data_IF_053222379089
#
_entry.id   IF_053222379089
#
_cell.length_a   1.000
_cell.length_b   1.000
_cell.length_c   1.000
_cell.angle_alpha   90.00
_cell.angle_beta   90.00
_cell.angle_gamma   90.00
#
_symmetry.space_group_name_H-M   'P 1'
#
loop_
_entity.id
_entity.type
_entity.pdbx_description
1 polymer ?
#
# COMPACT_ATOMS: atom_id res chain seq x y z
N UNK A 1 -5.22 41.66 -13.25
CA UNK A 1 -5.17 40.10 -13.74
C UNK A 1 -5.43 39.48 -12.87
N UNK A 2 -5.32 38.97 -11.32
CA UNK A 2 -5.37 38.36 -10.23
C UNK A 2 -6.68 38.16 -9.85
N UNK A 3 -8.07 38.72 -10.16
CA UNK A 3 -9.42 39.00 -10.19
C UNK A 3 -9.87 37.81 -11.01
N UNK A 4 -9.84 38.22 -12.10
CA UNK A 4 -10.59 37.26 -13.35
C UNK A 4 -10.08 35.77 -13.06
N UNK A 5 -8.63 35.53 -12.55
CA UNK A 5 -8.27 34.12 -12.42
C UNK A 5 -9.64 33.37 -11.23
N UNK A 6 -9.43 33.89 -9.91
CA UNK A 6 -10.26 33.73 -8.72
C UNK A 6 -11.47 33.80 -8.93
N UNK A 7 -12.27 34.55 -9.84
CA UNK A 7 -13.66 34.25 -10.73
C UNK A 7 -13.71 32.77 -10.99
N UNK A 8 -12.71 32.68 -12.40
CA UNK A 8 -12.85 31.71 -12.45
C UNK A 8 -12.81 30.29 -12.09
N UNK A 9 -12.02 30.18 -11.03
CA UNK A 9 -11.59 29.38 -9.95
C UNK A 9 -12.70 29.31 -9.03
N UNK A 10 -13.40 30.08 -8.56
CA UNK A 10 -14.83 29.71 -7.89
C UNK A 10 -15.87 29.43 -8.79
N UNK A 11 -15.93 29.95 -9.78
CA UNK A 11 -17.27 29.35 -11.43
C UNK A 11 -16.95 27.75 -10.98
N UNK A 12 -15.25 27.13 -10.97
CA UNK A 12 -15.03 26.37 -11.30
C UNK A 12 -15.20 25.31 -10.11
N UNK A 13 -15.41 25.49 -9.16
CA UNK A 13 -15.39 24.92 -7.37
C UNK A 13 -16.79 24.83 -7.38
N UNK A 14 -18.18 26.02 -7.74
CA UNK A 14 -19.19 26.17 -7.25
C UNK A 14 -19.76 24.96 -8.54
N UNK A 15 -19.15 25.35 -9.73
CA UNK A 15 -20.01 23.56 -10.55
C UNK A 15 -19.41 22.47 -9.97
N UNK A 16 -18.22 22.24 -9.91
CA UNK A 16 -17.98 21.11 -9.48
C UNK A 16 -18.66 20.86 -8.03
N UNK A 17 -18.65 21.73 -7.03
CA UNK A 17 -19.88 21.39 -5.42
C UNK A 17 -21.22 20.67 -6.12
N UNK A 18 -21.61 21.59 -6.90
CA UNK A 18 -23.29 21.34 -8.02
C UNK A 18 -23.54 19.97 -8.53
N UNK A 19 -22.22 19.56 -9.02
CA UNK A 19 -22.33 18.48 -9.58
C UNK A 19 -21.76 17.11 -8.68
N UNK A 20 -21.14 17.73 -7.61
CA UNK A 20 -20.97 16.49 -6.16
C UNK A 20 -22.23 16.71 -5.67
N UNK A 21 -23.28 17.11 -5.39
CA UNK A 21 -24.71 16.95 -4.80
C UNK A 21 -25.51 16.08 -5.69
N UNK A 22 -25.48 16.02 -6.60
CA UNK A 22 -26.52 14.85 -8.06
C UNK A 22 -25.88 13.74 -8.02
N UNK A 23 -24.34 13.14 -7.84
CA UNK A 23 -23.47 11.79 -8.33
C UNK A 23 -23.43 11.23 -6.71
N UNK A 24 -23.50 12.07 -5.42
CA UNK A 24 -23.23 11.60 -4.41
C UNK A 24 -24.53 10.80 -3.41
N UNK A 25 -25.91 11.41 -3.97
CA UNK A 25 -27.20 10.29 -3.85
C UNK A 25 -27.44 8.93 -4.60
N UNK A 26 -26.64 8.87 -5.51
CA UNK A 26 -26.86 8.13 -6.60
C UNK A 26 -25.98 6.50 -6.53
N UNK A 27 -24.87 7.11 -5.66
CA UNK A 27 -23.68 6.08 -5.49
C UNK A 27 -24.24 5.36 -4.04
N UNK A 28 -24.63 6.25 -3.24
CA UNK A 28 -25.14 5.70 -1.69
C UNK A 28 -26.40 4.89 -1.96
N UNK A 29 -27.31 5.39 -3.07
CA UNK A 29 -28.62 4.44 -2.59
C UNK A 29 -27.97 3.38 -4.34
N UNK A 30 -26.71 3.11 -4.73
CA UNK A 30 -26.47 1.98 -5.63
C UNK A 30 -25.87 1.09 -4.51
N UNK A 31 -24.84 1.30 -3.79
CA UNK A 31 -24.46 1.14 -2.50
C UNK A 31 -25.38 0.09 -1.75
N UNK A 32 -26.69 0.98 -1.28
CA UNK A 32 -27.82 0.21 -0.45
C UNK A 32 -28.37 -0.90 -1.05
N UNK A 33 -28.46 -0.96 -2.68
CA UNK A 33 -29.08 -1.63 -3.65
C UNK A 33 -28.36 -2.82 -4.37
N UNK A 34 -26.84 -2.98 -3.93
CA UNK A 34 -26.01 -4.15 -4.41
C UNK A 34 -26.07 -4.67 -2.66
N UNK A 35 -26.16 -3.94 -1.35
CA UNK A 35 -26.17 -4.19 -0.14
C UNK A 35 -27.87 -5.21 -0.03
N UNK A 36 -28.88 -4.66 -0.39
CA UNK A 36 -29.98 -5.17 -0.30
C UNK A 36 -29.85 -6.47 -1.25
N UNK A 37 -29.48 -6.43 -2.51
CA UNK A 37 -29.41 -7.62 -3.14
C UNK A 37 -28.29 -8.78 -2.56
N UNK A 38 -27.80 -8.51 -2.28
CA UNK A 38 -26.25 -9.57 -1.15
C UNK A 38 -27.15 -9.72 0.50
N UNK A 39 -27.68 -8.82 0.61
CA UNK A 39 -28.80 -9.44 1.80
C UNK A 39 -30.04 -9.84 2.05
N UNK A 40 -30.31 -9.83 0.63
CA UNK A 40 -31.66 -11.29 0.49
C UNK A 40 -31.05 -12.97 1.18
N UNK A 41 -29.89 -12.90 0.76
CA UNK A 41 -29.40 -14.32 0.83
C UNK A 41 -28.61 -14.18 2.23
N UNK A 42 -28.43 -13.55 3.38
CA UNK A 42 -28.09 -13.50 3.88
C UNK A 42 -28.79 -13.37 5.75
N UNK A 43 -29.94 -14.03 6.17
CA UNK A 43 -30.50 -13.96 7.59
C UNK A 43 -30.60 -14.43 8.16
N UNK A 44 -29.46 -13.99 9.37
CA UNK A 44 -29.25 -14.09 10.81
C UNK A 44 -28.72 -12.61 11.75
N UNK A 45 -29.91 -11.98 12.48
CA UNK A 45 -29.75 -11.18 13.86
C UNK A 45 -28.06 -10.59 14.37
N UNK A 46 -28.44 -9.51 14.77
CA UNK A 46 -28.14 -8.72 15.50
C UNK A 46 -27.55 -9.53 16.86
N UNK A 47 -26.50 -9.26 17.21
CA UNK A 47 -25.94 -8.66 19.48
C UNK A 47 -24.85 -7.96 18.91
N UNK A 48 -25.05 -7.07 19.63
CA UNK A 48 -23.96 -5.97 20.70
C UNK A 48 -23.26 -6.93 21.88
N UNK A 49 -22.42 -7.67 21.77
CA UNK A 49 -20.86 -7.52 23.00
C UNK A 49 -19.75 -6.69 22.87
N UNK A 50 -19.33 -6.34 23.53
CA UNK A 50 -17.66 -5.89 23.80
C UNK A 50 -17.06 -6.86 23.28
N UNK A 51 -16.10 -6.99 22.60
CA UNK A 51 -15.19 -8.14 22.00
C UNK A 51 -14.19 -8.19 22.73
N UNK A 52 -13.81 -9.75 23.00
CA UNK A 52 -12.54 -10.51 23.63
C UNK A 52 -11.85 -10.16 22.76
N UNK A 53 -10.38 -9.66 23.33
CA UNK A 53 -9.11 -9.23 22.62
C UNK A 53 -8.74 -11.00 21.99
N UNK A 54 -8.04 -9.94 20.69
CA UNK A 54 -8.42 -11.24 19.30
C UNK A 54 -7.22 -12.19 19.74
N UNK A 55 -7.55 -13.49 19.31
CA UNK A 55 -6.21 -14.02 19.37
C UNK A 55 -5.11 -14.03 19.39
N UNK A 56 -4.77 -13.45 18.65
CA UNK A 56 -3.44 -12.45 18.02
C UNK A 56 -2.95 -11.47 19.05
N UNK A 57 -4.00 -10.87 19.82
CA UNK A 57 -3.34 -10.01 21.09
C UNK A 57 -3.27 -11.04 22.34
N UNK A 58 -4.05 -11.60 22.29
CA UNK A 58 -3.47 -12.93 23.52
C UNK A 58 -2.37 -13.40 23.10
N UNK A 59 -2.06 -13.51 22.33
CA UNK A 59 -0.60 -14.15 22.21
C UNK A 59 0.37 -13.19 21.99
N UNK A 60 -0.10 -12.17 21.60
CA UNK A 60 0.88 -11.20 21.55
C UNK A 60 1.36 -10.52 22.99
N UNK A 61 0.59 -10.88 23.85
CA UNK A 61 0.77 -10.72 25.36
C UNK A 61 1.63 -11.67 26.04
N UNK A 62 0.90 -12.90 25.37
CA UNK A 62 1.72 -14.32 26.53
C UNK A 62 3.26 -14.94 25.50
N UNK A 63 3.55 -14.07 24.16
CA UNK A 63 5.10 -14.20 24.00
C UNK A 63 5.67 -12.32 23.62
N UNK A 64 5.31 -11.76 24.74
CA UNK A 64 5.87 -10.25 24.80
C UNK A 64 7.37 -10.80 24.98
N UNK A 65 7.63 -11.89 26.01
CA UNK A 65 8.84 -12.09 26.57
C UNK A 65 9.90 -13.24 25.62
N UNK A 66 8.96 -13.87 24.63
CA UNK A 66 9.29 -14.73 23.87
C UNK A 66 10.37 -14.18 22.73
N UNK A 67 9.98 -13.10 22.49
CA UNK A 67 10.44 -12.54 21.10
C UNK A 67 11.61 -12.08 21.33
N UNK A 68 11.86 -11.13 22.82
CA UNK A 68 13.23 -11.21 23.61
C UNK A 68 14.29 -12.44 23.34
N UNK A 69 13.82 -13.77 23.72
CA UNK A 69 14.29 -14.60 23.51
C UNK A 69 15.14 -15.45 22.74
N UNK A 70 14.22 -15.20 21.59
CA UNK A 70 14.03 -16.02 19.68
C UNK A 70 15.35 -14.78 18.97
N UNK A 71 15.37 -13.49 19.01
CA UNK A 71 16.43 -12.49 18.49
C UNK A 71 16.66 -11.45 19.31
N UNK A 72 17.94 -11.60 19.34
CA UNK A 72 18.54 -10.62 20.34
C UNK A 72 19.29 -9.96 19.02
N UNK A 73 18.08 -8.65 18.83
CA UNK A 73 18.88 -7.63 18.09
C UNK A 73 20.19 -6.89 18.80
N UNK A 74 21.05 -7.04 18.00
CA UNK A 74 22.67 -6.62 18.99
C UNK A 74 22.35 -5.16 18.45
N UNK A 75 22.42 -4.21 19.92
CA UNK A 75 22.27 -3.22 19.83
C UNK A 75 23.78 -3.29 20.07
N UNK A 76 24.51 -2.63 18.62
CA UNK A 76 26.09 -2.18 19.26
C UNK A 76 25.98 -1.16 20.11
N UNK A 77 26.36 -1.40 21.55
CA UNK A 77 27.13 -0.41 22.14
C UNK A 77 27.05 -0.84 23.79
N UNK A 78 28.56 -1.13 24.30
CA UNK A 78 28.76 -0.85 25.44
C UNK A 78 28.55 -2.25 26.62
N UNK A 79 30.03 -2.85 26.58
CA UNK A 79 30.31 -3.23 27.77
C UNK A 79 30.03 -4.72 28.56
N UNK A 80 30.33 -5.65 29.12
CA UNK A 80 31.06 -6.53 30.22
C UNK A 80 30.01 -7.17 30.85
N UNK A 81 30.27 -8.79 30.78
CA UNK A 81 30.77 -9.17 32.20
C UNK A 81 30.10 -10.54 31.93
N UNK A 82 31.01 -11.95 32.34
CA UNK A 82 31.32 -13.52 31.96
C UNK A 82 30.26 -14.17 32.63
N UNK A 83 30.55 -15.41 31.79
CA UNK A 83 29.86 -17.03 33.08
C UNK A 83 28.80 -17.53 33.29
N UNK A 84 28.23 -17.77 32.81
CA UNK A 84 27.42 -19.29 33.27
C UNK A 84 27.21 -20.15 32.09
N UNK A 85 27.95 -21.42 32.41
CA UNK A 85 27.53 -22.94 31.92
C UNK A 85 26.05 -23.60 32.75
N UNK A 86 25.08 -23.86 32.05
CA UNK A 86 23.83 -24.29 32.72
C UNK A 86 23.94 -25.98 31.86
N UNK A 87 23.69 -26.86 32.53
CA UNK A 87 22.84 -28.50 32.11
C UNK A 87 21.91 -28.58 32.17
N UNK A 88 21.73 -28.93 31.19
CA UNK A 88 19.63 -29.23 30.81
C UNK A 88 19.63 -30.56 30.70
N UNK A 89 18.99 -31.56 32.03
CA UNK A 89 18.40 -33.11 31.98
C UNK A 89 16.48 -32.88 31.56
N UNK A 90 16.76 -34.43 30.24
CA UNK A 90 15.65 -34.90 30.45
C UNK A 90 14.67 -34.54 29.20
N UNK A 91 14.57 -35.29 27.78
CA UNK A 91 14.12 -34.57 26.80
C UNK A 91 12.83 -35.91 27.08
N UNK A 92 12.01 -35.37 27.22
CA UNK A 92 10.50 -36.00 26.91
C UNK A 92 10.25 -35.68 25.19
N UNK A 93 10.21 -36.99 24.76
CA UNK A 93 9.79 -37.62 22.87
C UNK A 93 8.49 -36.86 22.20
N UNK A 94 8.62 -35.43 21.89
CA UNK A 94 7.79 -34.54 20.69
C UNK A 94 7.89 -35.90 19.66
N UNK A 95 6.66 -36.01 18.92
CA UNK A 95 6.50 -36.71 17.98
C UNK A 95 6.54 -35.50 16.95
N UNK A 96 7.70 -36.06 15.89
CA UNK A 96 8.19 -35.06 14.93
C UNK A 96 7.97 -35.92 13.67
N UNK A 97 6.27 -35.44 13.28
CA UNK A 97 6.56 -35.62 12.07
C UNK A 97 6.35 -34.27 11.41
N UNK A 98 7.73 -33.61 11.52
CA UNK A 98 7.80 -32.60 10.14
C UNK A 98 9.74 -33.11 9.63
N UNK A 99 9.10 -33.61 8.18
CA UNK A 99 9.69 -34.72 7.99
C UNK A 99 10.17 -33.15 6.82
N UNK A 100 12.00 -33.23 7.39
CA UNK A 100 12.68 -31.81 7.05
C UNK A 100 12.33 -32.24 5.39
N UNK A 101 11.51 -30.65 4.75
CA UNK A 101 11.73 -30.92 3.40
C UNK A 101 12.97 -30.22 3.30
N UNK A 102 14.44 -30.56 2.57
CA UNK A 102 15.44 -30.19 2.45
C UNK A 102 15.40 -29.11 1.53
N UNK A 103 15.58 -27.83 1.88
CA UNK A 103 15.03 -26.06 1.53
C UNK A 103 16.02 -26.05 0.01
N UNK A 104 16.10 -26.74 -0.94
CA UNK A 104 17.36 -26.23 -1.78
C UNK A 104 18.40 -25.18 -1.59
N UNK A 105 19.66 -25.45 -1.79
CA UNK A 105 20.81 -24.33 -1.79
C UNK A 105 20.55 -23.37 -2.61
N UNK A 106 20.90 -22.65 -2.45
CA UNK A 106 20.88 -21.25 -3.66
C UNK A 106 21.68 -21.60 -4.75
N UNK A 107 22.83 -22.56 -4.68
CA UNK A 107 23.53 -22.72 -5.55
C UNK A 107 23.16 -23.97 -6.48
N UNK A 108 21.73 -24.72 -5.76
CA UNK A 108 21.18 -25.63 -6.82
C UNK A 108 19.90 -25.04 -6.94
N UNK A 109 19.98 -23.89 -7.69
CA UNK A 109 18.64 -23.31 -8.07
C UNK A 109 18.53 -23.97 -9.90
N UNK A 110 17.32 -24.44 -10.23
CA UNK A 110 16.92 -24.64 -11.80
C UNK A 110 17.46 -23.35 -12.54
N UNK A 111 18.22 -23.91 -13.39
CA UNK A 111 18.97 -23.29 -14.54
C UNK A 111 17.84 -22.07 -15.09
N UNK A 112 16.89 -22.61 -14.86
CA UNK A 112 15.51 -21.46 -16.00
C UNK A 112 15.38 -20.72 -15.30
N UNK A 113 15.17 -20.27 -13.86
CA UNK A 113 15.03 -19.74 -12.98
C UNK A 113 16.40 -18.69 -12.07
N UNK A 114 17.68 -18.95 -12.41
CA UNK A 114 18.84 -18.57 -12.53
C UNK A 114 18.55 -17.64 -14.19
N UNK A 115 18.26 -18.32 -14.57
CA UNK A 115 18.17 -17.46 -16.13
C UNK A 115 17.10 -16.17 -16.29
N UNK A 116 16.40 -16.36 -15.33
CA UNK A 116 15.02 -15.21 -15.27
C UNK A 116 15.51 -14.43 -14.25
N UNK A 117 16.51 -14.49 -13.19
CA UNK A 117 17.14 -13.43 -12.03
C UNK A 117 17.82 -12.42 -13.22
N UNK A 118 18.44 -13.08 -14.07
CA UNK A 118 19.69 -12.41 -14.96
C UNK A 118 19.35 -11.45 -15.57
N UNK A 119 18.33 -11.46 -15.89
CA UNK A 119 17.27 -10.39 -16.86
C UNK A 119 16.94 -8.96 -16.36
N UNK A 120 17.90 -8.81 -17.32
CA UNK A 120 17.80 -6.74 -16.85
C UNK A 120 16.61 -6.75 -16.62
N UNK A 121 15.86 -6.00 -15.80
CA UNK A 121 14.85 -5.41 -15.34
C UNK A 121 15.09 -3.96 -15.13
N UNK A 122 14.44 -2.62 -15.64
CA UNK A 122 14.16 -1.25 -15.68
C UNK A 122 13.91 -1.16 -14.18
N UNK A 123 14.79 -0.81 -13.25
CA UNK A 123 13.78 -0.52 -11.25
C UNK A 123 12.97 0.50 -11.92
N UNK A 124 12.08 0.60 -10.41
CA UNK A 124 11.24 1.42 -10.16
C UNK A 124 11.83 3.05 -10.12
N UNK A 125 13.03 3.15 -10.32
CA UNK A 125 13.21 4.46 -9.53
C UNK A 125 14.13 4.84 -11.18
N UNK A 126 14.44 4.14 -11.78
CA UNK A 126 14.51 4.78 -13.18
C UNK A 126 13.13 5.05 -14.03
N UNK A 127 12.18 4.04 -13.72
CA UNK A 127 11.12 4.61 -14.45
C UNK A 127 10.37 5.97 -14.26
N UNK A 128 10.64 6.13 -12.69
CA UNK A 128 10.04 7.50 -11.91
C UNK A 128 10.74 8.33 -12.93
N UNK A 129 12.09 8.17 -12.65
CA UNK A 129 12.90 9.51 -13.14
C UNK A 129 12.68 9.57 -15.01
N UNK A 130 12.19 8.84 -15.57
CA UNK A 130 11.64 8.27 -17.08
C UNK A 130 10.36 9.11 -16.81
N UNK A 131 9.55 8.98 -15.90
CA UNK A 131 8.29 9.69 -16.29
C UNK A 131 8.51 11.23 -15.86
N UNK A 132 9.28 11.36 -15.00
CA UNK A 132 9.73 12.99 -14.51
C UNK A 132 9.83 13.81 -15.61
N UNK A 133 10.77 13.03 -16.16
CA UNK A 133 11.36 13.76 -17.27
C UNK A 133 10.27 13.87 -18.87
N UNK A 134 9.92 13.09 -18.92
CA UNK A 134 8.74 13.04 -20.04
C UNK A 134 7.65 14.05 -19.04
N UNK A 135 7.17 14.07 -18.15
CA UNK A 135 6.14 15.54 -17.76
C UNK A 135 6.71 16.83 -18.05
N UNK A 136 7.97 16.73 -17.99
CA UNK A 136 8.56 18.21 -18.09
C UNK A 136 7.99 19.13 -17.04
N UNK A 137 7.43 18.59 -16.12
CA UNK A 137 7.41 19.60 -14.76
C UNK A 137 8.49 19.58 -13.80
N UNK A 138 8.46 20.40 -12.96
CA UNK A 138 9.41 20.70 -12.01
C UNK A 138 9.10 19.62 -10.59
N UNK A 139 10.20 19.12 -9.99
CA UNK A 139 9.86 18.63 -8.81
C UNK A 139 8.56 19.07 -7.46
N UNK A 140 9.29 20.25 -7.40
CA UNK A 140 8.25 21.16 -6.89
C UNK A 140 6.45 20.85 -7.09
N UNK A 141 6.25 20.99 -8.34
CA UNK A 141 5.14 20.32 -8.97
C UNK A 141 4.48 19.23 -8.73
N UNK A 142 5.43 18.31 -8.70
CA UNK A 142 5.11 16.97 -8.94
C UNK A 142 4.68 16.70 -6.98
N UNK A 143 5.64 16.81 -6.42
CA UNK A 143 5.24 16.49 -4.82
C UNK A 143 4.16 17.04 -4.70
N UNK A 144 4.06 18.30 -4.97
CA UNK A 144 2.83 19.16 -4.31
C UNK A 144 1.60 18.73 -4.58
N UNK A 145 1.41 18.19 -6.37
CA UNK A 145 0.34 17.46 -7.33
C UNK A 145 0.07 16.44 -6.57
N UNK A 146 1.01 15.41 -5.70
CA UNK A 146 1.12 14.10 -4.76
C UNK A 146 0.41 14.31 -3.82
N UNK A 147 0.51 15.55 -3.25
CA UNK A 147 0.18 15.99 -1.97
C UNK A 147 0.97 15.09 -0.62
N UNK A 148 2.20 15.10 -1.41
CA UNK A 148 3.46 14.63 -0.71
C UNK A 148 4.13 16.05 0.27
N UNK A 149 4.89 15.38 0.63
CA UNK A 149 6.18 15.86 1.62
C UNK A 149 7.57 16.09 0.70
N UNK A 150 7.91 17.40 0.40
CA UNK A 150 9.26 17.34 -0.35
C UNK A 150 10.18 16.50 0.48
N UNK A 151 10.10 15.87 1.88
CA UNK A 151 11.54 15.03 2.21
C UNK A 151 11.61 13.49 1.92
N UNK A 152 9.76 13.63 2.23
CA UNK A 152 9.47 12.03 1.60
C UNK A 152 9.78 11.58 0.09
N UNK A 153 9.77 12.96 -1.23
CA UNK A 153 9.96 12.89 -2.02
C UNK A 153 11.20 12.75 -2.82
N UNK A 154 11.82 14.13 -1.68
CA UNK A 154 13.42 13.71 -1.91
C UNK A 154 14.18 12.18 -1.27
N UNK A 155 13.27 11.57 -0.77
CA UNK A 155 14.26 9.80 -0.14
C UNK A 155 13.60 8.91 -1.16
N UNK A 156 12.48 8.97 -1.67
CA UNK A 156 12.27 8.45 -2.90
C UNK A 156 12.96 8.45 -4.14
N UNK A 157 13.39 9.49 -4.12
CA UNK A 157 14.73 10.24 -5.23
C UNK A 157 15.78 10.05 -4.96
N UNK A 158 16.43 9.93 -4.15
CA UNK A 158 18.02 9.94 -3.13
C UNK A 158 18.40 8.91 -3.03
N UNK A 159 17.31 7.76 -2.16
CA UNK A 159 17.69 6.60 -1.88
C UNK A 159 18.00 5.29 -2.65
N UNK A 160 18.63 4.69 -3.25
CA UNK A 160 18.74 3.21 -4.38
C UNK A 160 17.82 2.22 -3.87
N UNK A 161 17.75 1.81 -3.05
CA UNK A 161 16.75 1.23 -2.33
C UNK A 161 15.63 1.61 -1.51
N UNK A 162 14.79 3.22 -1.87
CA UNK A 162 13.80 3.35 -1.11
C UNK A 162 12.26 1.96 -1.15
N UNK A 163 11.94 1.93 -0.48
CA UNK A 163 10.40 1.42 -1.03
C UNK A 163 9.65 2.09 -0.75
N UNK A 164 8.70 3.00 -1.14
CA UNK A 164 7.86 3.85 -1.45
C UNK A 164 6.35 3.14 -0.71
N UNK A 165 5.52 3.17 -0.03
CA UNK A 165 4.28 3.19 0.58
C UNK A 165 3.20 2.83 -1.13
N UNK A 166 2.94 1.67 -0.80
CA UNK A 166 1.82 1.47 -1.94
C UNK A 166 0.31 2.36 -2.00
N UNK A 167 0.32 3.72 -1.45
CA UNK A 167 -0.54 4.83 -1.36
C UNK A 167 0.42 5.96 -1.78
N UNK A 168 1.65 5.97 -1.49
CA UNK A 168 2.88 6.84 -2.06
C UNK A 168 2.58 6.46 -3.66
N UNK A 169 2.66 5.49 -4.11
CA UNK A 169 3.14 5.19 -5.46
C UNK A 169 2.23 5.41 -6.36
N UNK A 170 0.65 5.39 -6.14
CA UNK A 170 -0.51 5.76 -5.98
C UNK A 170 -0.28 7.06 -6.58
N UNK A 171 -0.04 7.82 -5.67
CA UNK A 171 -0.10 9.16 -5.49
C UNK A 171 1.10 9.90 -6.75
N UNK A 172 2.05 9.24 -6.61
CA UNK A 172 3.08 9.21 -7.79
C UNK A 172 2.34 9.40 -9.39
N UNK A 173 1.80 7.96 -9.26
CA UNK A 173 1.17 7.56 -10.89
C UNK A 173 -0.07 8.66 -10.51
N UNK A 174 -0.71 9.05 -10.16
CA UNK A 174 -1.80 10.05 -10.05
C UNK A 174 -0.98 11.58 -10.83
N UNK A 175 0.41 12.09 -9.80
CA UNK A 175 0.63 13.16 -10.03
C UNK A 175 1.43 13.10 -11.02
N UNK A 176 1.94 12.45 -11.61
CA UNK A 176 2.01 12.40 -13.02
C UNK A 176 1.37 11.95 -14.44
N UNK A 177 -0.07 11.87 -14.18
CA UNK A 177 -1.00 11.68 -14.92
C UNK A 177 -1.17 10.80 -15.66
N UNK A 178 -0.45 9.26 -15.39
CA UNK A 178 -0.15 8.27 -16.02
C UNK A 178 -1.48 7.71 -16.72
N UNK A 179 -1.27 7.14 -17.81
CA UNK A 179 -2.68 6.22 -18.25
C UNK A 179 -2.97 4.92 -17.31
N UNK A 180 -3.86 4.06 -17.48
CA UNK A 180 -4.12 2.94 -16.83
C UNK A 180 -3.01 1.84 -16.78
N UNK A 181 -2.43 1.82 -18.16
CA UNK A 181 -1.72 0.74 -18.46
C UNK A 181 -0.29 1.31 -18.23
N UNK A 182 0.29 2.52 -17.86
CA UNK A 182 1.43 3.18 -17.55
C UNK A 182 1.17 3.08 -15.67
N UNK A 183 0.39 3.13 -15.48
CA UNK A 183 0.09 2.90 -13.57
C UNK A 183 0.08 1.67 -13.32
N UNK A 184 -0.07 0.61 -13.87
CA UNK A 184 -0.01 -0.76 -13.76
C UNK A 184 1.42 -0.99 -13.49
N UNK A 185 2.29 -0.82 -14.66
CA UNK A 185 3.11 -1.05 -15.15
C UNK A 185 4.53 -0.51 -14.01
N UNK A 186 3.67 0.99 -13.35
CA UNK A 186 4.68 1.50 -12.22
C UNK A 186 4.52 1.13 -10.82
N UNK A 187 3.38 0.63 -10.82
CA UNK A 187 2.78 -0.13 -9.80
C UNK A 187 3.82 -1.42 -9.27
N UNK A 188 3.61 -2.15 -10.67
CA UNK A 188 4.21 -3.31 -10.65
C UNK A 188 5.66 -3.49 -10.57
N UNK A 189 6.99 -2.15 -11.13
CA UNK A 189 7.65 -1.76 -10.35
C UNK A 189 7.86 -1.73 -9.33
N UNK A 190 7.25 -0.94 -8.77
CA UNK A 190 7.11 -0.96 -7.09
C UNK A 190 7.00 -2.32 -6.45
N UNK A 191 6.53 -3.14 -7.00
CA UNK A 191 6.23 -4.65 -6.15
C UNK A 191 5.13 -4.56 -5.56
N UNK A 192 3.94 -3.58 -6.54
CA UNK A 192 2.46 -3.64 -6.16
C UNK A 192 1.72 -4.09 -7.32
N UNK A 193 0.44 -4.28 -7.00
CA UNK A 193 -0.87 -4.39 -8.21
C UNK A 193 -2.00 -3.58 -7.98
N UNK A 194 -2.61 -3.14 -8.77
CA UNK A 194 -4.30 -3.40 -8.43
C UNK A 194 -4.90 -4.18 -8.33
N UNK A 195 -5.71 -4.53 -7.37
CA UNK A 195 -6.83 -5.87 -7.24
C UNK A 195 -7.98 -5.34 -7.24
N UNK A 196 -8.70 -5.94 -8.61
CA UNK A 196 -10.41 -5.64 -8.54
C UNK A 196 -10.95 -6.15 -7.36
N UNK A 197 -10.48 -6.63 -6.62
CA UNK A 197 -11.16 -7.38 -5.01
C UNK A 197 -10.46 -6.20 -4.07
N UNK A 198 -10.41 -5.11 -3.98
CA UNK A 198 -10.12 -4.12 -3.55
C UNK A 198 -11.20 -2.91 -3.79
N UNK A 199 -12.08 -2.64 -3.00
CA UNK A 199 -12.84 -1.60 -3.62
C UNK A 199 -12.16 0.19 -3.53
N UNK A 200 -10.91 0.41 -2.98
CA UNK A 200 -10.29 1.43 -2.97
C UNK A 200 -9.64 1.46 -4.54
N UNK A 201 -9.13 0.44 -5.25
CA UNK A 201 -8.04 0.14 -6.46
C UNK A 201 -9.27 0.27 -7.43
N UNK A 202 -10.36 -0.87 -7.67
CA UNK A 202 -11.72 0.06 -8.64
C UNK A 202 -11.91 1.39 -8.43
N UNK A 203 -11.92 2.18 -7.34
CA UNK A 203 -12.09 4.07 -7.28
C UNK A 203 -10.82 4.31 -8.20
N UNK A 204 -9.49 4.14 -7.55
CA UNK A 204 -8.58 4.72 -8.54
C UNK A 204 -8.48 4.45 -10.25
N UNK A 205 -8.35 2.61 -10.66
CA UNK A 205 -8.32 2.76 -11.66
C UNK A 205 -9.71 3.02 -12.39
N UNK A 206 -10.78 3.41 -11.90
CA UNK A 206 -12.47 3.61 -12.68
C UNK A 206 -11.52 5.42 -12.51
N UNK A 207 -10.88 6.44 -11.87
CA UNK A 207 -10.51 7.34 -12.53
C UNK A 207 -9.49 7.53 -12.77
N UNK A 208 -8.57 6.47 -12.95
CA UNK A 208 -7.51 6.97 -14.55
C UNK A 208 -8.09 6.60 -15.85
N UNK A 209 -8.72 5.49 -15.92
CA UNK A 209 -9.54 5.06 -17.07
C UNK A 209 -10.04 6.21 -17.74
N UNK A 210 -10.46 7.07 -17.15
CA UNK A 210 -11.36 8.34 -17.76
C UNK A 210 -10.17 9.63 -17.79
N UNK A 211 -9.18 9.31 -17.64
CA UNK A 211 -7.90 10.82 -17.27
C UNK A 211 -8.80 11.72 -16.51
N UNK A 212 -8.96 11.14 -15.14
CA UNK A 212 -8.60 11.80 -13.62
C UNK A 212 -7.89 11.90 -12.90
N UNK A 213 -7.09 12.33 -12.69
CA UNK A 213 -5.46 12.15 -12.42
C UNK A 213 -5.95 13.42 -10.94
N UNK A 214 -6.55 14.06 -10.18
CA UNK A 214 -6.49 15.20 -9.83
C UNK A 214 -6.84 14.06 -8.20
N UNK A 215 -5.28 14.03 -7.24
CA UNK A 215 -5.38 13.72 -5.90
C UNK A 215 -6.04 13.56 -5.12
N UNK A 216 -7.21 14.94 -5.07
CA UNK A 216 -8.04 15.36 -4.35
C UNK A 216 -8.94 14.77 -4.50
N UNK A 217 -9.77 14.73 -5.46
CA UNK A 217 -10.92 13.85 -6.16
C UNK A 217 -10.77 12.66 -5.37
N UNK A 218 -9.84 11.89 -6.17
CA UNK A 218 -9.52 10.63 -6.09
C UNK A 218 -9.61 10.70 -4.01
N UNK A 219 -9.21 10.57 -3.77
CA UNK A 219 -8.67 10.89 -1.99
C UNK A 219 -10.32 11.30 -1.14
N UNK A 220 -10.60 11.98 -1.93
CA UNK A 220 -12.95 12.37 -1.62
C UNK A 220 -13.46 11.23 -1.74
N UNK A 221 -13.27 10.91 -3.04
CA UNK A 221 -13.62 9.88 -3.45
C UNK A 221 -13.64 8.07 -2.85
N UNK A 222 -12.54 8.27 -2.18
CA UNK A 222 -11.92 6.79 -1.42
C UNK A 222 -12.25 7.30 0.14
N UNK A 223 -12.54 8.34 0.45
CA UNK A 223 -13.06 8.45 1.76
C UNK A 223 -14.27 8.05 2.34
N UNK A 224 -15.13 8.58 1.07
CA UNK A 224 -16.80 8.43 1.12
C UNK A 224 -16.76 7.01 1.34
N UNK A 225 -15.71 5.70 0.58
CA UNK A 225 -15.98 4.33 1.12
C UNK A 225 -15.21 3.27 1.77
N UNK A 226 -14.92 4.21 3.24
CA UNK A 226 -13.81 4.51 4.38
C UNK A 226 -12.44 4.01 3.78
N UNK A 227 -11.95 4.42 2.59
CA UNK A 227 -10.70 4.23 2.34
C UNK A 227 -9.99 5.36 2.10
N UNK A 228 -8.12 5.35 2.26
CA UNK A 228 -7.42 6.08 1.92
C UNK A 228 -6.41 5.89 1.07
N UNK A 229 -5.87 6.76 0.21
CA UNK A 229 -4.36 6.03 -0.21
C UNK A 229 -3.35 5.96 0.72
#
# INVERSE_FOLDING_TARGET
MGGLVAIIGMVYYYHRRKRRRKVVPELSKLMQEVEKKNGKDAGCAMMASSAPDSPVDRLRKRFSHLMDVVMPWEDEDSESDSSRKRTVPGRSKLITVAERREVPSYRELPKDLAAELLKPREDFRSLLFRYLNRSGRTNPEIYRAAGMDRKLFSAICAKPHYQPSRGTVIRLALALELTLPEAMEFMERAGYAFSAARPGDLVVTYYISRGIHDVMIIEDALYEIGEHL
#
